data_IF_453547664211
#
_entry.id   IF_453547664211
#
_cell.length_a   1.000
_cell.length_b   1.000
_cell.length_c   1.000
_cell.angle_alpha   90.00
_cell.angle_beta   90.00
_cell.angle_gamma   90.00
#
_symmetry.space_group_name_H-M   'P 1'
#
loop_
_entity.id
_entity.type
_entity.pdbx_description
1 polymer ?
#
# COMPACT_ATOMS: atom_id res chain seq x y z
N UNK A 1 3.28 18.38 -18.87
CA UNK A 1 2.91 16.69 -18.34
C UNK A 1 4.38 17.13 -17.29
N UNK A 2 3.97 16.35 -16.03
CA UNK A 2 5.54 16.06 -15.45
C UNK A 2 6.42 15.09 -16.34
N UNK A 3 7.72 15.39 -16.40
CA UNK A 3 8.94 14.62 -16.63
C UNK A 3 9.88 13.80 -15.48
N UNK A 4 10.07 12.63 -15.77
CA UNK A 4 10.49 12.09 -14.57
C UNK A 4 12.21 11.18 -15.17
N UNK A 5 13.23 11.08 -14.23
CA UNK A 5 13.78 10.76 -14.73
C UNK A 5 15.06 9.89 -13.70
N UNK A 6 16.02 9.13 -14.06
CA UNK A 6 17.07 8.25 -13.05
C UNK A 6 16.58 8.87 -11.64
N UNK A 7 17.22 10.40 -11.36
CA UNK A 7 17.38 11.26 -10.48
C UNK A 7 15.86 11.49 -9.06
N UNK A 8 14.46 11.51 -10.11
CA UNK A 8 13.46 11.35 -9.62
C UNK A 8 12.64 10.83 -8.16
N UNK A 9 12.63 11.49 -7.27
CA UNK A 9 12.60 11.03 -5.84
C UNK A 9 11.12 10.32 -5.80
N UNK A 10 11.07 9.85 -5.01
CA UNK A 10 9.22 9.47 -4.58
C UNK A 10 8.45 10.52 -4.46
N UNK A 11 8.44 11.50 -3.73
CA UNK A 11 8.25 12.98 -3.29
C UNK A 11 7.52 14.04 -4.64
N UNK A 12 8.82 14.01 -5.74
CA UNK A 12 8.08 14.28 -6.76
C UNK A 12 7.11 13.64 -7.20
N UNK A 13 7.15 12.45 -7.45
CA UNK A 13 6.05 11.30 -7.91
C UNK A 13 4.65 11.11 -7.50
N UNK A 14 4.75 11.42 -5.77
CA UNK A 14 3.83 11.53 -5.15
C UNK A 14 3.06 13.39 -5.14
N UNK A 15 3.62 13.70 -5.02
CA UNK A 15 3.26 15.75 -5.41
C UNK A 15 2.67 15.55 -6.77
N UNK A 16 3.28 15.11 -8.07
CA UNK A 16 2.95 15.06 -9.19
C UNK A 16 1.33 14.29 -9.28
N UNK A 17 1.02 13.37 -8.52
CA UNK A 17 0.15 12.41 -8.76
C UNK A 17 -0.84 12.46 -7.44
N UNK A 18 -0.59 13.63 -6.53
CA UNK A 18 -1.58 13.84 -5.16
C UNK A 18 -3.30 13.11 -5.48
N UNK A 19 -4.10 13.90 -7.03
CA UNK A 19 -4.85 13.89 -7.02
C UNK A 19 -5.55 12.17 -7.01
N UNK A 20 -4.28 11.48 -7.83
CA UNK A 20 -4.40 10.32 -8.23
C UNK A 20 -4.32 8.70 -6.83
N UNK A 21 -3.70 9.56 -5.50
CA UNK A 21 -3.16 9.06 -4.36
C UNK A 21 -4.82 9.20 -3.66
N UNK A 22 -4.75 10.33 -3.53
CA UNK A 22 -5.76 10.67 -2.18
C UNK A 22 -7.14 10.19 -1.94
N UNK A 23 -7.29 9.45 -1.11
CA UNK A 23 -8.91 8.67 -1.15
C UNK A 23 -8.53 7.88 -1.57
N UNK A 24 -7.65 6.93 -2.05
CA UNK A 24 -7.69 5.75 -2.54
C UNK A 24 -6.93 4.97 -1.82
N UNK A 25 -7.42 3.32 -1.98
CA UNK A 25 -6.43 1.85 -1.44
C UNK A 25 -5.97 1.33 -2.28
N UNK A 26 -4.80 1.16 -1.64
CA UNK A 26 -3.67 0.55 -2.50
C UNK A 26 -3.17 -0.48 -2.10
N UNK A 27 -3.18 -1.68 -2.58
CA UNK A 27 -2.44 -2.79 -1.86
C UNK A 27 -1.19 -3.05 -2.60
N UNK A 28 -0.05 -3.31 -1.22
CA UNK A 28 1.32 -3.33 -1.83
C UNK A 28 2.01 -4.89 -1.65
N UNK A 29 2.88 -5.61 -2.37
CA UNK A 29 2.78 -6.80 -1.99
C UNK A 29 4.31 -6.66 -1.50
N UNK A 30 4.56 -7.68 -0.63
CA UNK A 30 6.29 -7.56 0.10
C UNK A 30 7.13 -6.62 0.39
N UNK A 31 5.96 -5.43 0.92
CA UNK A 31 6.41 -4.49 1.78
C UNK A 31 7.05 -5.00 3.10
N UNK A 32 7.82 -4.55 4.16
CA UNK A 32 8.36 -4.55 5.31
C UNK A 32 9.27 -3.02 5.23
N UNK A 33 9.40 -2.82 6.95
CA UNK A 33 10.30 -1.60 7.05
C UNK A 33 11.06 -1.56 6.45
N UNK A 34 11.58 -0.66 6.53
CA UNK A 34 13.39 -0.47 5.48
C UNK A 34 13.43 -1.38 4.23
N UNK A 35 12.58 -1.50 3.48
CA UNK A 35 12.47 -2.04 2.25
C UNK A 35 11.75 -0.99 1.45
N UNK A 36 12.00 -1.32 -0.12
CA UNK A 36 11.42 -0.68 -0.91
C UNK A 36 10.02 -0.53 -1.28
N UNK A 37 9.30 -1.84 -1.29
CA UNK A 37 7.79 -1.76 -0.45
C UNK A 37 7.31 -0.73 0.70
N UNK A 38 8.10 -0.44 1.47
CA UNK A 38 7.99 -0.15 2.67
C UNK A 38 7.52 1.68 2.24
N UNK A 39 8.72 1.50 1.53
CA UNK A 39 9.28 3.36 0.90
C UNK A 39 7.66 3.58 0.29
N UNK A 40 7.82 2.60 -0.70
CA UNK A 40 6.33 2.82 -1.39
C UNK A 40 5.07 3.32 -0.54
N UNK A 41 4.69 2.28 0.57
CA UNK A 41 4.11 2.26 1.93
C UNK A 41 3.89 3.85 2.01
N UNK A 42 4.75 4.27 2.43
CA UNK A 42 5.48 5.79 3.26
C UNK A 42 4.93 6.68 2.14
N UNK A 43 5.35 6.96 0.97
CA UNK A 43 5.05 7.82 0.16
C UNK A 43 3.75 7.87 0.10
N UNK A 44 3.20 6.75 -0.64
CA UNK A 44 1.51 6.72 -0.34
C UNK A 44 0.67 7.53 0.51
N UNK A 45 1.13 6.78 1.51
CA UNK A 45 0.41 7.78 3.06
C UNK A 45 0.47 9.10 3.16
N UNK A 46 1.88 9.62 2.40
CA UNK A 46 2.07 11.36 2.24
C UNK A 46 1.11 11.77 1.63
N UNK A 47 1.04 10.76 0.95
CA UNK A 47 0.32 11.33 -0.68
C UNK A 47 -1.01 11.36 -0.42
N UNK A 48 -1.42 11.06 0.83
CA UNK A 48 -3.61 10.75 1.73
C UNK A 48 -3.78 9.80 0.97
N UNK A 49 -3.37 8.70 0.81
CA UNK A 49 -4.06 7.45 0.64
C UNK A 49 -5.04 7.20 1.65
N UNK A 50 -6.22 6.79 1.38
CA UNK A 50 -6.71 6.47 2.30
C UNK A 50 -6.66 4.89 3.03
N UNK A 51 -6.62 4.35 2.70
CA UNK A 51 -6.43 2.40 3.07
C UNK A 51 -4.93 2.08 2.32
N UNK A 52 -4.33 1.21 3.35
CA UNK A 52 -2.92 0.88 2.97
C UNK A 52 -3.11 -0.42 3.02
N UNK A 53 -3.03 -1.53 2.19
CA UNK A 53 -3.03 -2.98 2.56
C UNK A 53 -1.56 -3.61 2.08
N UNK A 54 -0.76 -4.30 3.18
CA UNK A 54 0.20 -4.70 2.87
C UNK A 54 0.18 -6.13 2.81
N UNK A 55 0.18 -6.63 1.93
CA UNK A 55 0.74 -8.12 2.22
C UNK A 55 1.88 -8.91 1.76
N UNK A 56 1.72 -9.41 2.46
CA UNK A 56 3.62 -9.75 3.26
C UNK A 56 3.65 -11.38 3.30
N UNK A 57 4.51 -12.25 3.54
CA UNK A 57 5.01 -13.49 3.75
C UNK A 57 5.29 -13.32 5.16
N UNK A 58 6.16 -12.02 5.66
CA UNK A 58 6.48 -11.98 6.78
C UNK A 58 5.85 -10.94 8.00
N UNK A 59 4.91 -10.85 8.30
CA UNK A 59 3.86 -9.96 8.93
C UNK A 59 4.62 -9.02 9.88
N UNK A 60 5.80 -9.88 11.04
CA UNK A 60 6.38 -9.01 11.80
C UNK A 60 7.11 -8.09 11.04
N UNK A 61 7.28 -8.38 9.58
CA UNK A 61 8.65 -7.27 9.23
C UNK A 61 7.83 -6.23 8.77
N UNK A 62 6.24 -6.08 8.48
CA UNK A 62 5.57 -4.97 8.28
C UNK A 62 4.48 -3.86 9.29
N UNK A 63 4.89 -4.96 10.23
CA UNK A 63 4.39 -4.51 11.66
C UNK A 63 4.86 -2.79 11.87
N UNK A 64 6.26 -2.86 12.20
CA UNK A 64 6.17 -1.32 12.50
C UNK A 64 5.54 -0.11 11.27
N UNK A 65 5.28 -0.33 10.02
CA UNK A 65 4.96 0.20 9.02
C UNK A 65 3.82 0.93 9.60
N UNK A 66 2.79 -0.23 10.28
CA UNK A 66 1.58 0.71 11.13
C UNK A 66 1.83 1.59 11.92
N UNK A 67 2.66 1.92 12.52
CA UNK A 67 2.98 3.25 13.38
C UNK A 67 3.80 4.52 12.86
N UNK A 68 4.52 4.20 11.85
CA UNK A 68 4.98 4.52 10.69
C UNK A 68 3.78 5.27 9.84
N UNK A 69 3.18 4.59 9.05
CA UNK A 69 1.95 5.38 8.85
C UNK A 69 1.00 6.09 9.64
N UNK A 70 0.58 5.32 11.06
CA UNK A 70 -0.13 6.29 11.84
C UNK A 70 -0.12 7.75 12.36
N UNK A 71 1.61 7.90 12.11
CA UNK A 71 2.38 8.94 12.56
C UNK A 71 2.13 10.10 11.46
N UNK A 72 2.32 9.52 9.89
CA UNK A 72 1.90 10.42 9.11
C UNK A 72 0.60 11.01 8.81
N UNK A 73 -0.63 9.84 9.19
CA UNK A 73 -1.79 10.50 8.92
C UNK A 73 -2.75 9.07 9.88
N UNK A 74 -3.10 9.25 10.92
CA UNK A 74 -3.92 8.20 11.63
C UNK A 74 -5.58 8.20 11.86
N UNK A 75 -5.94 8.62 10.64
CA UNK A 75 -7.22 8.32 9.67
C UNK A 75 -6.74 7.39 8.34
N UNK A 76 -5.65 6.75 8.05
CA UNK A 76 -5.19 6.46 7.19
C UNK A 76 -5.62 4.55 7.47
N UNK A 77 -6.43 3.86 7.01
CA UNK A 77 -6.88 2.87 7.54
C UNK A 77 -5.37 1.75 6.90
N UNK A 78 -4.95 0.81 7.97
CA UNK A 78 -4.12 0.04 7.79
C UNK A 78 -4.39 -1.54 7.62
N UNK A 79 -3.96 -2.46 6.67
CA UNK A 79 -4.50 -4.20 6.38
C UNK A 79 -3.07 -4.61 6.22
N UNK A 80 -3.06 -5.80 7.55
CA UNK A 80 -1.85 -6.81 6.72
C UNK A 80 -2.35 -8.03 6.44
N UNK A 81 -2.21 -8.64 5.53
CA UNK A 81 -2.71 -9.51 4.89
C UNK A 81 -1.51 -10.74 4.46
N UNK A 82 -1.14 -12.02 5.39
CA UNK A 82 -0.50 -12.77 5.15
C UNK A 82 -0.53 -13.66 4.00
N UNK A 83 0.58 -13.57 2.80
CA UNK A 83 0.56 -13.94 1.15
C UNK A 83 2.12 -14.40 1.10
N UNK A 84 2.60 -15.51 0.78
CA UNK A 84 3.44 -16.21 0.28
C UNK A 84 2.85 -16.40 -1.66
N UNK A 85 3.67 -15.40 -2.24
CA UNK A 85 3.58 -15.46 -3.59
C UNK A 85 3.06 -16.16 -4.24
N UNK A 86 4.52 -17.48 -4.05
CA UNK A 86 4.97 -18.49 -4.19
C UNK A 86 3.64 -19.32 -4.69
N UNK A 87 2.62 -19.63 -3.32
CA UNK A 87 1.59 -20.35 -2.89
C UNK A 87 0.24 -19.74 -3.57
N UNK A 88 -0.18 -20.54 -4.54
CA UNK A 88 -1.02 -19.80 -5.18
C UNK A 88 -2.93 -20.16 -4.50
N UNK A 89 -2.59 -21.38 -3.31
CA UNK A 89 -3.94 -20.63 -2.53
C UNK A 89 -3.91 -19.63 -1.46
N UNK A 90 -2.29 -19.43 -1.13
CA UNK A 90 -2.39 -18.56 -0.53
C UNK A 90 -2.53 -16.98 -0.80
N UNK A 91 -2.25 -17.27 -2.34
CA UNK A 91 -3.12 -15.70 -2.87
C UNK A 91 -3.96 -15.75 -3.38
N UNK A 92 -5.23 -16.59 -3.18
CA UNK A 92 -6.41 -16.58 -3.93
C UNK A 92 -7.30 -16.27 -2.03
N UNK A 93 -6.85 -17.18 -0.95
CA UNK A 93 -7.26 -16.44 0.28
C UNK A 93 -6.88 -14.72 0.51
N UNK A 94 -5.44 -14.57 0.10
CA UNK A 94 -5.25 -13.09 0.36
C UNK A 94 -6.01 -11.97 -0.41
N UNK A 95 -6.44 -12.62 -1.87
CA UNK A 95 -7.35 -11.84 -2.56
C UNK A 95 -8.81 -11.65 -1.91
N UNK A 96 -9.55 -12.55 -1.35
CA UNK A 96 -10.50 -12.59 -0.75
C UNK A 96 -10.59 -12.07 0.48
N UNK A 97 -9.35 -11.66 1.23
CA UNK A 97 -9.51 -10.78 2.40
C UNK A 97 -9.55 -9.71 2.00
N UNK A 98 -8.80 -9.49 0.82
CA UNK A 98 -8.34 -7.81 0.49
C UNK A 98 -9.54 -7.32 0.02
N UNK A 99 -11.07 -8.42 -0.88
CA UNK A 99 -11.95 -7.60 -1.40
C UNK A 99 -12.78 -7.71 -0.57
N UNK A 100 -12.90 -8.18 0.59
CA UNK A 100 -13.97 -7.98 1.89
C UNK A 100 -13.59 -6.79 2.63
N UNK A 101 -12.31 -6.34 2.59
CA UNK A 101 -11.82 -5.35 3.51
C UNK A 101 -11.55 -4.05 2.57
N UNK A 102 -12.26 -3.93 1.38
CA UNK A 102 -12.10 -2.78 0.46
C UNK A 102 -13.52 -2.53 -0.05
N UNK A 103 -13.46 -1.29 -0.21
CA UNK A 103 -15.28 -1.25 -0.84
C UNK A 103 -15.19 -2.22 -2.39
N UNK A 104 -16.18 -2.49 -2.33
CA UNK A 104 -16.55 -2.75 -3.98
C UNK A 104 -16.77 -2.09 -4.90
N UNK A 105 -15.99 -2.09 -5.98
CA UNK A 105 -15.50 -1.20 -7.31
C UNK A 105 -16.91 -1.74 -8.18
N UNK A 106 -18.09 -0.39 -8.60
CA UNK A 106 -19.23 -0.85 -9.13
C UNK A 106 -18.82 -1.44 -10.62
N UNK A 107 -17.87 -0.95 -10.76
CA UNK A 107 -17.19 -1.69 -12.45
C UNK A 107 -16.45 -2.99 -12.59
N UNK A 108 -17.02 -3.67 -11.74
CA UNK A 108 -16.31 -5.14 -11.70
C UNK A 108 -17.29 -6.19 -10.97
N UNK A 109 -18.04 -5.85 -10.33
CA UNK A 109 -19.35 -7.00 -10.00
C UNK A 109 -19.59 -7.75 -11.46
#
# INVERSE_FOLDING_TARGET
>A
MASFNETTTSEEIVEAFSSRIKGRTFVITGAAAQSLGGQTVLSLARGGAAHVIIATRTIKKAEPLLSEIASIDSSIKTTLVPCDLTDHDQVRSAAKTISVCTPANPLYR
#
